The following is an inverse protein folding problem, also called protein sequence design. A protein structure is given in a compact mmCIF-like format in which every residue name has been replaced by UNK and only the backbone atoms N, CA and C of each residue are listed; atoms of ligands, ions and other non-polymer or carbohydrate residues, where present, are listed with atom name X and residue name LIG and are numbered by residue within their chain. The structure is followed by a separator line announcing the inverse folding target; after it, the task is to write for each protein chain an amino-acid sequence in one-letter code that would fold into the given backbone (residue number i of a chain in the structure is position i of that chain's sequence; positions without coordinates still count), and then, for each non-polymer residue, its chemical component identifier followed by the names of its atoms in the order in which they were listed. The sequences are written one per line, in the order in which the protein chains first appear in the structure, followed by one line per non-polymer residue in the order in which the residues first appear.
data_IF_729296114829
#
_entry.id   IF_729296114829
#
_cell.length_a   1.000
_cell.length_b   1.000
_cell.length_c   1.000
_cell.angle_alpha   90.00
_cell.angle_beta   90.00
_cell.angle_gamma   90.00
#
_symmetry.space_group_name_H-M   'P 1'
#
loop_
_entity.id
_entity.type
_entity.pdbx_description
1 polymer ?
#
# COMPACT_ATOMS: atom_id res chain seq x y z
N UNK A 1 2.85 -1.14 7.46
CA UNK A 1 2.54 -1.48 6.47
C UNK A 1 2.27 -2.74 6.54
N UNK A 2 0.84 -2.96 5.88
CA UNK A 2 0.08 -4.77 5.78
C UNK A 2 0.19 -5.51 4.50
N UNK A 3 0.94 -6.19 4.68
CA UNK A 3 1.64 -7.48 3.71
C UNK A 3 0.99 -8.32 4.07
N UNK A 4 0.47 -9.21 3.19
CA UNK A 4 0.40 -10.75 3.29
C UNK A 4 0.67 -11.83 2.68
N UNK A 5 1.29 -12.88 3.22
CA UNK A 5 1.54 -13.51 2.36
C UNK A 5 1.24 -15.49 2.85
N UNK A 6 0.99 -16.31 1.85
CA UNK A 6 1.06 -17.66 2.14
C UNK A 6 2.10 -18.63 2.06
N UNK A 7 2.16 -19.42 2.75
CA UNK A 7 2.96 -20.85 2.14
C UNK A 7 2.08 -22.08 3.17
N UNK A 8 2.72 -23.24 2.64
CA UNK A 8 2.71 -24.60 3.69
C UNK A 8 3.54 -24.95 4.23
N UNK A 9 3.13 -25.81 5.37
CA UNK A 9 3.99 -26.61 6.30
C UNK A 9 3.76 -27.93 5.96
N UNK A 10 4.90 -28.50 6.07
CA UNK A 10 4.81 -30.22 6.17
C UNK A 10 3.79 -30.72 7.55
N UNK A 11 3.99 -29.52 8.92
CA UNK A 11 3.46 -30.08 10.11
C UNK A 11 1.88 -29.37 10.47
N UNK A 12 1.13 -30.51 11.17
CA UNK A 12 -0.05 -29.73 11.52
C UNK A 12 0.38 -29.01 12.94
N UNK A 13 -0.22 -27.85 13.24
CA UNK A 13 0.12 -27.12 14.55
C UNK A 13 -1.10 -27.22 14.88
N UNK A 14 -0.85 -27.28 16.74
CA UNK A 14 -2.13 -27.71 17.57
C UNK A 14 -2.80 -26.13 17.39
N UNK A 15 -1.43 -25.19 18.10
CA UNK A 15 -1.44 -24.11 18.80
C UNK A 15 -0.66 -23.02 17.69
N UNK A 16 -1.28 -22.14 17.15
CA UNK A 16 -0.39 -21.26 16.14
C UNK A 16 0.77 -20.06 17.24
N UNK A 17 0.52 -19.91 18.37
CA UNK A 17 1.45 -18.55 18.92
C UNK A 17 2.42 -19.34 18.94
N UNK A 18 3.03 -20.49 19.77
CA UNK A 18 4.55 -20.66 19.52
C UNK A 18 5.25 -20.52 18.67
N UNK A 19 4.05 -20.53 17.39
CA UNK A 19 4.70 -20.35 15.93
C UNK A 19 5.27 -18.88 15.50
N UNK A 20 3.92 -18.10 16.09
CA UNK A 20 3.92 -16.80 15.51
C UNK A 20 5.38 -16.57 16.57
N UNK A 21 5.29 -16.98 18.01
CA UNK A 21 6.59 -16.20 18.67
C UNK A 21 8.02 -16.96 17.89
N UNK A 22 8.37 -17.30 17.50
CA UNK A 22 9.40 -18.47 16.77
C UNK A 22 9.77 -17.18 15.92
N UNK A 23 8.45 -17.26 14.94
CA UNK A 23 8.85 -16.68 13.33
C UNK A 23 9.24 -15.18 13.97
N UNK A 24 8.63 -14.37 14.55
CA UNK A 24 9.00 -12.95 15.27
C UNK A 24 10.39 -13.01 15.93
N UNK A 25 11.02 -13.82 16.64
CA UNK A 25 12.16 -13.78 17.35
C UNK A 25 13.24 -14.11 15.89
N UNK A 26 12.91 -14.99 15.09
CA UNK A 26 13.59 -15.12 13.76
C UNK A 26 13.97 -13.68 12.61
N UNK A 27 12.85 -13.14 12.53
CA UNK A 27 13.14 -11.74 11.67
C UNK A 27 13.62 -10.36 11.92
N UNK A 28 14.33 -9.98 11.45
CA UNK A 28 14.68 -8.32 11.27
C UNK A 28 13.86 -7.76 11.80
N UNK A 29 14.29 -6.86 12.61
CA UNK A 29 13.54 -6.09 13.62
C UNK A 29 12.37 -5.20 12.87
N UNK A 30 12.41 -4.81 11.54
CA UNK A 30 11.90 -4.08 10.83
C UNK A 30 10.49 -4.49 9.97
N UNK A 31 10.89 -5.94 10.09
CA UNK A 31 9.68 -7.01 9.79
C UNK A 31 9.32 -7.94 10.98
N UNK A 32 7.76 -7.64 10.81
CA UNK A 32 7.30 -8.65 11.83
C UNK A 32 5.68 -9.40 11.18
N UNK A 33 5.53 -10.49 11.82
CA UNK A 33 4.26 -10.90 11.49
C UNK A 33 3.42 -10.40 12.31
N UNK A 34 1.99 -9.49 12.23
CA UNK A 34 1.13 -9.35 12.94
C UNK A 34 0.05 -10.50 13.34
N UNK A 35 -0.56 -11.52 12.44
CA UNK A 35 -1.23 -12.16 12.72
C UNK A 35 -1.25 -13.45 11.80
N UNK A 36 -1.26 -14.91 12.25
CA UNK A 36 -1.28 -15.69 11.70
C UNK A 36 -2.32 -16.89 11.90
N UNK A 37 -3.07 -17.33 10.58
CA UNK A 37 -4.07 -17.90 10.63
C UNK A 37 -3.81 -19.24 9.66
N UNK A 38 -5.04 -20.26 10.42
CA UNK A 38 -4.66 -21.44 8.77
C UNK A 38 -5.67 -20.81 7.80
N UNK A 39 -5.24 -21.09 6.57
CA UNK A 39 -5.90 -20.73 5.51
C UNK A 39 -6.83 -21.64 4.71
N UNK A 40 -7.46 -21.54 3.85
CA UNK A 40 -8.37 -22.62 3.04
C UNK A 40 -7.24 -22.86 2.11
N UNK A 41 -7.04 -24.07 1.71
CA UNK A 41 -6.20 -24.61 0.66
C UNK A 41 -5.99 -23.49 -0.67
N UNK A 42 -7.24 -23.49 -1.25
CA UNK A 42 -7.89 -22.43 -2.54
C UNK A 42 -7.22 -20.98 -2.37
N UNK A 43 -7.12 -20.32 -0.81
CA UNK A 43 -6.36 -18.93 -0.66
C UNK A 43 -5.08 -19.19 -1.02
N UNK A 44 -4.70 -18.19 -2.05
CA UNK A 44 -3.57 -17.19 -2.53
C UNK A 44 -3.82 -15.90 -2.52
N UNK A 45 -2.36 -15.88 -1.58
CA UNK A 45 -2.28 -14.33 -1.35
C UNK A 45 -2.43 -13.04 -2.19
N UNK A 46 -1.92 -13.52 -3.14
CA UNK A 46 -2.01 -12.37 -4.73
C UNK A 46 -2.96 -12.86 -5.25
N UNK A 47 -3.44 -13.88 -5.72
CA UNK A 47 -4.52 -14.10 -6.78
C UNK A 47 -6.57 -14.05 -6.20
N UNK A 48 -6.47 -14.51 -5.01
CA UNK A 48 -7.66 -14.08 -3.97
C UNK A 48 -7.88 -12.76 -3.66
N UNK A 49 -7.15 -11.98 -3.83
CA UNK A 49 -7.47 -10.53 -3.60
C UNK A 49 -8.72 -9.90 -4.17
N UNK A 50 -9.14 -8.89 -3.46
CA UNK A 50 -10.15 -8.09 -4.22
C UNK A 50 -9.82 -6.63 -4.59
N UNK A 51 -9.09 -6.06 -3.74
CA UNK A 51 -8.71 -4.51 -3.77
C UNK A 51 -7.33 -4.64 -2.77
N UNK A 52 -6.56 -3.70 -2.65
CA UNK A 52 -5.52 -2.80 -2.38
C UNK A 52 -5.91 -1.49 -1.76
N UNK A 53 -5.25 -0.92 -1.06
CA UNK A 53 -5.35 0.49 -0.44
C UNK A 53 -3.99 0.66 -0.09
N UNK A 54 -3.41 1.78 -0.71
CA UNK A 54 -1.79 2.13 -0.67
C UNK A 54 -2.59 3.43 -0.07
N UNK A 55 -1.23 4.16 0.75
CA UNK A 55 -1.15 5.74 1.28
C UNK A 55 0.17 5.85 0.61
N UNK A 56 0.19 7.06 -0.03
CA UNK A 56 1.22 7.80 -0.51
C UNK A 56 1.41 9.12 0.87
N UNK A 57 2.33 9.27 1.60
CA UNK A 57 2.04 10.08 2.65
C UNK A 57 3.09 11.33 2.03
N UNK A 58 3.24 12.61 2.02
CA UNK A 58 3.81 13.62 1.36
C UNK A 58 4.04 14.97 2.64
N UNK A 59 4.80 15.01 3.36
CA UNK A 59 5.35 16.17 4.24
C UNK A 59 5.30 17.87 3.26
N UNK A 60 4.54 18.48 3.87
CA UNK A 60 4.12 19.78 2.95
C UNK A 60 4.59 21.12 4.16
N UNK A 61 5.47 21.00 4.56
CA UNK A 61 6.00 22.34 5.51
C UNK A 61 7.56 22.53 4.82
N UNK A 62 8.19 23.93 5.20
CA UNK A 62 9.06 24.49 5.09
C UNK A 62 10.55 23.45 5.13
N UNK A 63 10.38 23.48 6.31
CA UNK A 63 11.66 22.10 7.21
C UNK A 63 11.19 21.17 7.23
N UNK A 64 11.65 19.76 6.57
CA UNK A 64 10.94 18.62 7.69
C UNK A 64 11.29 17.95 9.00
N UNK A 65 9.70 17.77 9.08
CA UNK A 65 10.37 17.12 11.09
C UNK A 65 11.16 15.48 10.85
N UNK A 66 12.84 15.67 11.54
CA UNK A 66 13.52 14.57 11.21
C UNK A 66 12.92 13.02 11.60
N UNK A 67 12.04 12.93 12.44
CA UNK A 67 10.75 11.91 12.76
C UNK A 67 9.84 11.38 11.30
N UNK A 68 9.95 11.90 10.27
CA UNK A 68 9.07 11.67 9.14
C UNK A 68 9.83 11.19 8.08
N UNK A 69 11.21 11.39 8.37
CA UNK A 69 12.31 11.96 7.06
C UNK A 69 12.18 10.23 6.52
N UNK A 70 11.80 8.94 7.02
CA UNK A 70 12.14 7.89 6.04
C UNK A 70 10.62 7.11 5.62
N UNK A 71 9.72 8.69 6.20
CA UNK A 71 8.52 8.04 6.19
C UNK A 71 7.48 8.74 5.57
N UNK A 72 7.64 10.31 4.55
CA UNK A 72 7.15 11.08 3.81
C UNK A 72 7.65 11.58 3.27
N UNK A 73 7.45 12.03 1.82
CA UNK A 73 8.07 12.73 0.96
C UNK A 73 8.39 13.68 1.69
N UNK A 74 9.27 14.89 1.52
CA UNK A 74 9.09 16.07 1.77
C UNK A 74 9.33 16.83 0.54
N UNK A 75 7.77 18.49 0.19
CA UNK A 75 8.04 18.99 -0.57
C UNK A 75 7.94 20.02 -0.43
N UNK A 76 8.80 20.76 -0.34
CA UNK A 76 9.14 22.50 0.40
C UNK A 76 8.39 23.58 -0.55
N UNK A 77 7.89 23.34 -1.87
CA UNK A 77 6.64 24.01 -2.12
C UNK A 77 5.42 23.90 -1.58
N UNK A 78 4.66 24.46 -1.05
CA UNK A 78 3.26 24.88 -0.68
C UNK A 78 2.57 23.78 -1.85
N UNK A 79 1.60 22.74 -1.75
CA UNK A 79 0.91 21.95 -2.59
C UNK A 79 -0.32 22.43 -2.39
N UNK A 80 -1.39 22.92 -3.27
CA UNK A 80 -3.05 23.05 -3.26
C UNK A 80 -2.96 21.71 -3.03
N UNK A 81 -3.88 21.04 -1.86
CA UNK A 81 -4.63 19.47 -1.81
C UNK A 81 -6.09 19.92 -2.69
N UNK A 82 -6.89 20.46 -2.61
CA UNK A 82 -7.96 20.82 -3.51
C UNK A 82 -7.92 20.62 -5.18
N UNK A 83 -6.76 21.26 -5.72
CA UNK A 83 -6.08 20.77 -7.32
C UNK A 83 -5.35 19.26 -7.26
N UNK A 84 -5.47 19.20 -6.33
CA UNK A 84 -4.50 17.62 -6.66
C UNK A 84 -5.77 16.61 -6.19
N UNK A 85 -6.89 16.97 -5.39
CA UNK A 85 -8.15 15.76 -5.40
C UNK A 85 -8.91 16.27 -6.90
N UNK A 86 -8.78 17.55 -7.23
CA UNK A 86 -9.45 17.30 -8.71
C UNK A 86 -8.80 16.08 -9.76
N UNK A 87 -7.67 16.28 -9.94
CA UNK A 87 -6.95 15.75 -10.62
C UNK A 87 -6.86 14.39 -10.06
N UNK A 88 -7.40 13.90 -8.84
CA UNK A 88 -6.99 12.46 -8.27
C UNK A 88 -8.75 11.78 -8.62
N UNK A 89 -9.74 12.67 -9.39
CA UNK A 89 -11.09 12.40 -9.53
C UNK A 89 -10.97 11.87 -11.03
N UNK A 90 -9.98 11.96 -11.75
CA UNK A 90 -10.19 11.69 -13.08
C UNK A 90 -9.56 10.03 -13.12
N UNK A 91 -8.46 9.81 -12.17
CA UNK A 91 -8.14 8.44 -12.15
C UNK A 91 -8.87 6.95 -11.48
N UNK A 92 -10.00 7.44 -10.92
CA UNK A 92 -10.99 6.77 -10.62
C UNK A 92 -11.90 6.23 -11.58
N UNK A 93 -12.59 5.04 -12.05
CA UNK A 93 -12.82 4.16 -13.13
C UNK A 93 -12.13 2.88 -13.28
N UNK A 94 -12.13 3.03 -14.35
CA UNK A 94 -11.60 1.56 -15.43
C UNK A 94 -10.90 2.28 -16.67
N UNK A 95 -9.71 1.76 -16.50
CA UNK A 95 -8.37 2.65 -17.22
C UNK A 95 -7.44 1.84 -17.89
N UNK A 96 -6.67 2.18 -19.14
CA UNK A 96 -5.84 1.40 -19.54
C UNK A 96 -4.65 2.39 -18.79
N UNK A 97 -3.78 2.11 -17.59
CA UNK A 97 -2.77 2.88 -16.63
C UNK A 97 -1.30 2.47 -17.63
N UNK A 98 -0.71 2.11 -18.92
CA UNK A 98 0.19 1.94 -19.44
C UNK A 98 1.00 3.37 -19.53
N UNK A 99 0.26 4.57 -19.13
CA UNK A 99 1.14 5.66 -19.30
C UNK A 99 1.83 5.67 -17.66
N UNK A 100 1.17 5.12 -16.74
CA UNK A 100 1.63 5.18 -14.98
C UNK A 100 2.91 3.60 -15.20
N UNK A 101 2.82 3.10 -15.87
CA UNK A 101 3.75 1.87 -15.53
C UNK A 101 5.16 2.07 -15.96
N UNK A 102 5.66 1.22 -15.37
CA UNK A 102 7.30 1.11 -15.72
C UNK A 102 7.26 -0.32 -16.70
N UNK A 103 7.90 -0.26 -17.68
CA UNK A 103 8.79 -1.16 -17.87
C UNK A 103 9.14 -2.59 -17.08
N UNK A 104 8.76 -3.60 -17.02
CA UNK A 104 9.65 -4.90 -16.69
C UNK A 104 9.90 -5.54 -17.61
N UNK A 105 11.31 -6.07 -17.47
CA UNK A 105 12.09 -7.18 -17.84
C UNK A 105 11.19 -8.32 -18.08
N UNK A 106 10.81 -8.69 -17.01
CA UNK A 106 10.26 -10.35 -16.96
C UNK A 106 8.89 -10.77 -16.27
N UNK A 107 8.19 -9.77 -16.59
CA UNK A 107 6.69 -10.57 -15.82
C UNK A 107 5.83 -10.41 -17.50
N UNK A 108 5.25 -12.12 -16.77
CA UNK A 108 3.75 -12.24 -17.50
C UNK A 108 2.96 -11.09 -18.04
N UNK A 109 2.66 -10.79 -19.00
CA UNK A 109 2.11 -9.81 -19.80
C UNK A 109 0.78 -9.40 -18.92
N UNK A 110 0.55 -8.58 -17.70
CA UNK A 110 0.01 -8.06 -16.76
C UNK A 110 -1.51 -7.38 -17.70
N UNK A 111 -2.20 -7.58 -17.42
CA UNK A 111 -3.19 -6.75 -18.31
C UNK A 111 -3.06 -4.97 -17.78
N UNK A 112 -2.84 -4.40 -18.64
CA UNK A 112 -2.34 -2.61 -18.32
C UNK A 112 -3.95 -1.72 -17.85
N UNK A 113 -4.98 -2.88 -17.72
CA UNK A 113 -6.39 -2.39 -17.48
C UNK A 113 -6.69 -2.28 -15.89
N UNK A 114 -6.55 -1.27 -15.49
CA UNK A 114 -7.43 -1.55 -13.91
C UNK A 114 -7.94 -0.65 -13.39
N UNK A 115 -8.50 -1.17 -12.30
CA UNK A 115 -9.87 -0.83 -12.21
C UNK A 115 -9.45 0.64 -10.63
N UNK A 116 -9.63 1.64 -10.20
CA UNK A 116 -9.12 2.41 -8.91
C UNK A 116 -10.77 2.65 -8.70
N UNK A 117 -11.07 2.29 -7.11
CA UNK A 117 -12.73 2.86 -6.99
C UNK A 117 -12.70 3.76 -5.87
N UNK A 118 -11.26 4.37 -5.14
CA UNK A 118 -11.76 5.37 -4.86
C UNK A 118 -9.91 5.95 -4.69
N UNK A 119 -9.80 7.64 -4.44
CA UNK A 119 -8.50 8.10 -4.75
C UNK A 119 -8.80 9.26 -4.13
N UNK A 120 -8.40 9.82 -2.41
CA UNK A 120 -8.57 10.79 -1.73
C UNK A 120 -7.02 11.47 -1.52
N UNK A 121 -7.47 12.84 -1.28
CA UNK A 121 -6.35 13.52 -1.18
C UNK A 121 -6.72 14.16 0.04
N UNK A 122 -5.85 13.99 1.56
CA UNK A 122 -6.45 14.49 3.00
C UNK A 122 -5.28 15.49 3.36
N UNK A 123 -5.76 16.30 3.90
CA UNK A 123 -4.26 17.26 4.55
C UNK A 123 -5.05 17.35 6.18
N UNK A 124 -3.39 16.63 6.63
CA UNK A 124 -3.45 16.33 8.00
C UNK A 124 -2.27 17.12 8.42
N UNK A 125 -2.32 18.55 9.01
CA UNK A 125 -1.80 19.59 9.56
C UNK A 125 -0.77 19.80 8.34
N UNK A 126 1.23 19.15 8.76
CA UNK A 126 1.71 19.14 8.40
C UNK A 126 1.81 18.24 6.91
N UNK A 127 1.35 16.73 6.67
CA UNK A 127 1.20 15.89 6.13
C UNK A 127 -0.52 15.91 4.92
N UNK A 128 0.17 15.84 3.74
CA UNK A 128 -0.59 15.76 2.73
C UNK A 128 -0.75 14.16 2.29
N UNK A 129 -2.06 13.50 2.84
CA UNK A 129 -1.48 11.75 2.36
C UNK A 129 -2.78 11.35 1.60
N UNK A 130 -2.42 10.96 0.33
CA UNK A 130 -3.11 10.38 -1.12
C UNK A 130 -3.12 9.04 -0.59
N UNK A 131 -4.67 8.39 -0.50
CA UNK A 131 -5.44 7.25 -0.40
C UNK A 131 -5.92 6.70 -1.79
N UNK A 132 -5.23 5.63 -2.13
CA UNK A 132 -5.63 5.05 -3.65
C UNK A 132 -5.98 3.56 -3.13
N UNK A 133 -7.62 3.54 -3.25
CA UNK A 133 -8.30 2.05 -3.59
C UNK A 133 -8.16 1.31 -5.19
N UNK A 134 -7.78 0.29 -5.32
CA UNK A 134 -7.75 -0.23 -6.62
C UNK A 134 -7.82 -1.65 -6.63
N UNK A 135 -7.85 -2.52 -7.49
CA UNK A 135 -8.21 -3.95 -8.08
C UNK A 135 -6.97 -4.64 -7.69
N UNK A 136 -5.39 -3.77 -8.38
CA UNK A 136 -4.53 -3.95 -8.28
C UNK A 136 -3.54 -2.99 -9.10
N UNK A 137 -2.28 -2.96 -8.98
CA UNK A 137 -1.48 -1.90 -9.83
C UNK A 137 -0.52 -2.35 -10.22
N UNK A 138 -0.02 -1.87 -10.81
CA UNK A 138 0.98 -1.96 -12.09
C UNK A 138 2.21 -1.28 -11.44
N UNK A 139 3.58 -1.32 -11.98
CA UNK A 139 5.12 -2.28 -11.45
C UNK A 139 5.12 -0.08 -11.36
N UNK A 140 5.46 0.30 -10.34
CA UNK A 140 4.89 2.02 -10.03
C UNK A 140 4.13 2.76 -10.24
N UNK A 141 3.16 2.13 -10.84
CA UNK A 141 1.80 2.86 -11.14
C UNK A 141 1.50 3.61 -9.83
N UNK A 142 1.40 3.62 -8.91
CA UNK A 142 0.87 4.71 -7.52
C UNK A 142 1.88 5.88 -7.35
N UNK A 143 3.21 5.26 -7.18
CA UNK A 143 4.37 6.71 -7.43
C UNK A 143 4.08 7.37 -8.45
N UNK A 144 3.77 6.88 -9.67
CA UNK A 144 3.67 7.67 -11.04
C UNK A 144 2.30 8.77 -10.92
N UNK A 145 1.57 7.69 -10.82
CA UNK A 145 -0.16 8.71 -10.12
C UNK A 145 0.37 9.82 -9.27
N UNK A 146 1.00 10.06 -8.12
CA UNK A 146 1.44 10.60 -6.74
C UNK A 146 2.23 11.65 -7.50
N UNK A 147 3.35 11.58 -8.52
CA UNK A 147 4.18 12.42 -8.87
C UNK A 147 3.58 13.36 -9.96
N UNK A 148 2.58 12.67 -10.62
CA UNK A 148 1.65 13.79 -11.48
C UNK A 148 1.08 14.80 -10.45
N UNK A 149 0.52 14.36 -9.89
CA UNK A 149 -0.91 15.24 -8.69
C UNK A 149 0.13 15.93 -7.86
N UNK A 150 1.68 15.63 -7.41
CA UNK A 150 2.60 16.46 -7.09
C UNK A 150 2.82 17.94 -8.09
N UNK A 151 2.93 17.74 -9.04
CA UNK A 151 2.98 18.89 -10.27
C UNK A 151 1.07 19.71 -10.27
N UNK A 152 0.27 18.71 -10.06
CA UNK A 152 -1.03 19.69 -10.41
C UNK A 152 -0.79 20.40 -8.84
N UNK A 153 -0.68 19.87 -7.93
CA UNK A 153 -0.44 20.56 -6.60
C UNK A 153 0.15 21.61 -6.59
N UNK A 154 1.57 21.92 -7.14
CA UNK A 154 2.41 22.85 -7.16
C UNK A 154 1.76 24.06 -8.38
N UNK A 155 0.40 23.61 -8.72
CA UNK A 155 -0.34 24.74 -9.72
C UNK A 155 0.41 24.47 -11.19
N UNK A 156 1.15 24.12 -11.63
CA UNK A 156 2.50 24.13 -12.61
C UNK A 156 1.85 23.32 -13.70
N UNK A 157 0.98 22.58 -13.24
CA UNK A 157 -0.39 22.19 -14.06
C UNK A 157 -1.58 21.78 -14.23
N UNK A 158 -2.48 22.01 -14.78
CA UNK A 158 -3.94 21.60 -14.59
C UNK A 158 -4.41 20.53 -14.17
N UNK A 159 -5.83 20.01 -13.46
CA UNK A 159 -5.94 18.92 -13.30
C UNK A 159 -6.48 17.88 -14.42
N UNK A 160 -6.75 18.80 -15.65
CA UNK A 160 -7.02 17.98 -17.03
C UNK A 160 -6.12 17.01 -17.89
N UNK A 161 -4.69 17.42 -16.81
CA UNK A 161 -3.64 16.81 -17.28
C UNK A 161 -3.84 15.39 -17.31
N UNK A 162 -4.13 15.13 -16.52
CA UNK A 162 -4.66 13.34 -16.10
C UNK A 162 -5.07 12.67 -17.21
N UNK A 163 -6.56 12.80 -17.45
CA UNK A 163 -7.26 12.21 -18.62
C UNK A 163 -6.31 12.53 -20.30
N UNK A 164 -5.47 13.66 -19.96
CA UNK A 164 -4.48 13.51 -21.44
C UNK A 164 -3.08 12.25 -21.61
N UNK A 165 -3.03 12.38 -20.40
CA UNK A 165 -1.70 11.22 -19.89
C UNK A 165 -2.05 9.88 -19.59
N UNK A 166 -3.60 9.30 -18.88
CA UNK A 166 -4.55 8.34 -19.46
C UNK A 166 -4.62 7.85 -20.82
N UNK A 167 -4.87 8.71 -21.73
CA UNK A 167 -5.30 9.11 -23.02
C UNK A 167 -4.16 8.12 -24.15
N UNK A 168 -2.90 8.91 -23.61
CA UNK A 168 -1.69 8.69 -24.29
C UNK A 168 -1.20 7.32 -24.53
N UNK A 169 -1.75 6.42 -23.86
CA UNK A 169 -0.98 5.16 -22.87
C UNK A 169 0.50 5.36 -23.60
N UNK A 170 0.94 5.87 -23.46
CA UNK A 170 2.79 5.92 -23.73
C UNK A 170 3.44 6.45 -22.14
N UNK A 171 4.29 5.72 -21.40
CA UNK A 171 4.82 6.23 -20.07
C UNK A 171 5.78 7.08 -20.19
N UNK A 172 5.93 7.58 -21.74
CA UNK A 172 7.14 8.75 -22.51
C UNK A 172 6.25 10.05 -22.01
N UNK A 173 4.91 10.52 -22.21
CA UNK A 173 4.10 11.56 -21.79
C UNK A 173 4.37 11.73 -20.87
N UNK A 174 4.27 10.70 -19.45
CA UNK A 174 4.11 11.48 -18.51
C UNK A 174 5.42 11.74 -17.81
N UNK A 175 6.25 11.03 -18.30
CA UNK A 175 8.29 11.27 -18.32
C UNK A 175 8.35 12.85 -18.53
N UNK A 176 7.99 13.58 -19.54
CA UNK A 176 8.02 14.94 -19.70
C UNK A 176 8.15 16.00 -19.03
N UNK A 177 6.65 15.86 -17.73
CA UNK A 177 6.14 16.23 -17.03
C UNK A 177 6.39 15.47 -15.40
N UNK A 178 6.86 14.73 -14.94
CA UNK A 178 7.15 14.40 -13.97
C UNK A 178 7.75 13.19 -13.82
N UNK A 179 8.71 13.05 -13.11
CA UNK A 179 9.38 11.96 -12.23
C UNK A 179 8.80 10.83 -11.13
N UNK A 180 8.70 9.76 -10.95
CA UNK A 180 8.16 9.00 -10.42
C UNK A 180 8.80 9.63 -8.64
N UNK A 181 7.55 9.63 -7.93
CA UNK A 181 7.68 9.78 -6.26
C UNK A 181 8.09 9.28 -5.71
N UNK A 182 9.69 9.41 -5.08
CA UNK A 182 10.37 8.48 -4.11
C UNK A 182 9.57 7.48 -3.51
N UNK A 183 9.93 6.08 -3.02
CA UNK A 183 9.18 5.05 -2.62
C UNK A 183 8.76 5.02 -1.15
N UNK A 184 9.63 5.95 -0.39
CA UNK A 184 9.75 6.02 1.05
C UNK A 184 8.63 6.63 2.01
N UNK A 185 7.58 7.31 0.99
CA UNK A 185 6.35 7.55 1.35
C UNK A 185 4.90 7.30 0.81
N UNK A 186 5.66 5.56 0.30
CA UNK A 186 4.30 4.44 -0.12
C UNK A 186 4.02 3.63 1.00
N UNK A 187 2.43 3.33 1.16
CA UNK A 187 3.01 1.88 2.16
C UNK A 187 1.36 1.69 1.76
N UNK A 188 1.91 -0.29 1.84
CA UNK A 188 0.74 -0.82 1.62
C UNK A 188 -0.61 -0.93 2.82
N UNK A 189 -1.63 -0.56 3.18
CA UNK A 189 -2.65 -0.53 4.16
C UNK A 189 -3.10 -1.62 4.33
N UNK A 190 -3.77 -2.16 3.24
CA UNK A 190 -4.52 -3.32 3.07
C UNK A 190 -4.79 -3.80 2.14
N UNK A 191 -5.16 -5.27 2.07
CA UNK A 191 -5.21 -5.99 0.94
C UNK A 191 -6.63 -6.62 1.78
N UNK A 192 -7.61 -6.76 0.58
CA UNK A 192 -8.91 -6.80 0.99
C UNK A 192 -9.06 -8.25 -0.14
N UNK A 193 -9.80 -8.88 0.50
CA UNK A 193 -10.05 -10.59 -0.03
C UNK A 193 -11.75 -10.51 0.13
N UNK A 194 -12.23 -11.89 -0.33
CA UNK A 194 -13.63 -12.33 0.39
C UNK A 194 -13.57 -12.90 1.52
N UNK A 195 -14.44 -12.42 2.60
CA UNK A 195 -14.69 -12.89 3.37
C UNK A 195 -14.86 -15.05 3.65
N UNK A 196 -15.33 -15.22 2.36
CA UNK A 196 -15.03 -16.82 2.31
C UNK A 196 -14.47 -17.71 2.68
N UNK A 197 -13.35 -17.07 1.04
CA UNK A 197 -11.74 -17.37 1.13
C UNK A 197 -11.11 -17.59 2.37
N UNK A 198 -11.36 -16.48 2.96
CA UNK A 198 -10.27 -16.29 4.45
C UNK A 198 -11.14 -16.88 5.64
N UNK A 199 -11.76 -17.65 5.18
CA UNK A 199 -12.54 -19.32 6.45
C UNK A 199 -12.01 -20.39 6.40
N UNK A 200 -11.25 -20.26 8.05
CA UNK A 200 -10.31 -21.16 7.93
C UNK A 200 -10.89 -22.52 8.01
N UNK A 201 -10.35 -23.93 7.17
CA UNK A 201 -11.11 -25.16 7.77
C UNK A 201 -11.40 -25.45 8.93
N UNK A 202 -12.91 -26.12 8.96
CA UNK A 202 -13.03 -26.48 10.63
C UNK A 202 -11.72 -27.62 10.96
N UNK A 203 -12.14 -27.19 12.20
CA UNK A 203 -10.64 -27.91 13.32
C UNK A 203 -9.69 -27.84 13.18
N UNK A 204 -9.10 -26.31 12.53
CA UNK A 204 -7.88 -25.32 12.49
C UNK A 204 -7.71 -24.85 13.49
N UNK A 205 -6.53 -24.52 14.39
CA UNK A 205 -5.99 -23.72 15.58
C UNK A 205 -6.53 -22.35 15.34
N UNK A 206 -7.14 -22.04 16.15
CA UNK A 206 -7.40 -20.09 16.63
C UNK A 206 -6.40 -19.83 15.90
N UNK A 207 -6.61 -18.76 15.05
CA UNK A 207 -5.61 -17.42 14.79
C UNK A 207 -5.21 -17.07 15.97
N UNK A 208 -4.12 -16.68 15.86
CA UNK A 208 -3.05 -15.76 16.78
C UNK A 208 -2.70 -14.55 16.61
N UNK A 209 -3.08 -13.71 17.13
CA UNK A 209 -2.36 -11.87 16.83
C UNK A 209 -1.36 -11.78 18.24
N UNK A 210 -0.60 -13.01 18.38
CA UNK A 210 0.31 -12.74 19.51
C UNK A 210 0.06 -13.00 20.69
N UNK A 211 1.21 -13.29 21.57
CA UNK A 211 1.22 -13.34 23.21
C UNK A 211 1.63 -12.02 23.75
N UNK A 212 0.56 -11.80 24.67
CA UNK A 212 0.96 -10.28 25.67
C UNK A 212 0.90 -11.09 27.03
N UNK A 213 2.49 -11.01 27.28
CA UNK A 213 2.50 -11.41 28.63
C UNK A 213 2.15 -10.61 29.47
N UNK A 214 1.09 -10.86 30.09
CA UNK A 214 0.81 -10.22 31.50
C UNK A 214 1.57 -10.69 32.46
N UNK A 215 2.24 -10.28 33.51
CA UNK A 215 2.90 -10.20 34.57
C UNK A 215 1.96 -10.39 35.55
N UNK A 216 1.61 -12.01 36.22
CA UNK A 216 0.78 -11.91 37.13
C UNK A 216 1.64 -12.93 38.28
N UNK A 217 1.72 -12.04 39.34
CA UNK A 217 2.81 -11.90 40.45
C UNK A 217 4.15 -11.70 40.19
N UNK A 218 4.66 -10.60 39.73
CA UNK A 218 6.17 -10.27 41.02
C UNK A 218 5.82 -10.26 42.63
N UNK A 219 6.12 -11.56 42.88
CA UNK A 219 6.48 -12.21 44.48
C UNK A 219 7.59 -11.32 44.64
N UNK A 220 7.86 -10.01 45.66
CA UNK A 220 8.70 -9.56 46.24
C UNK A 220 8.57 -10.20 47.30
N UNK A 221 10.38 -11.23 47.20
CA UNK A 221 10.45 -11.42 48.64
C UNK A 221 10.86 -10.39 49.33
N UNK A 222 10.14 -9.53 50.02
CA UNK A 222 10.04 -9.17 51.70
C UNK A 222 10.83 -10.04 52.47
#
# INVERSE_FOLDING_TARGET
MHGVAHFTTPFAYHCLDSFHSAINGLLPPDIRVREISAACPEFHARTSTKSKIYHYKIYNEAVMDPFHTNYAYHSAHKLNPHAMQEAANHFVGVHDFSSFANAVHNDRVRSPIKKISRFDVTKMDAIIQLEVEGTGFLYRQVRNMVALLIQVGREGLPPEIVPRIIAAKDRKELAKVALSAPPHGLYLMSVNYDKEILKPPVGSPPVSFGRTHQISRCKLLF
#
